data_IF_833853086456
#
_entry.id   IF_833853086456
#
_cell.length_a   1.000
_cell.length_b   1.000
_cell.length_c   1.000
_cell.angle_alpha   90.00
_cell.angle_beta   90.00
_cell.angle_gamma   90.00
#
_symmetry.space_group_name_H-M   'P 1'
#
loop_
_entity.id
_entity.type
_entity.pdbx_description
1 polymer ?
#
# COMPACT_ATOMS: atom_id res chain seq x y z
N UNK A 1 23.55 11.79 12.29
CA UNK A 1 22.63 11.89 12.51
C UNK A 1 23.09 10.19 12.42
N UNK A 2 22.89 8.72 13.17
CA UNK A 2 23.19 7.43 12.65
C UNK A 2 22.84 6.96 11.16
N UNK A 3 23.87 6.75 10.44
CA UNK A 3 23.34 6.12 9.11
C UNK A 3 22.96 4.59 8.90
N UNK A 4 21.97 4.00 8.99
CA UNK A 4 21.40 2.78 8.71
C UNK A 4 21.16 2.40 6.92
N UNK A 5 21.06 1.34 6.84
CA UNK A 5 20.28 0.64 5.79
C UNK A 5 19.68 -0.58 5.64
N UNK A 6 18.51 -0.94 5.13
CA UNK A 6 18.26 -2.62 5.08
C UNK A 6 18.76 -2.64 4.11
N UNK A 7 18.93 -4.06 3.51
CA UNK A 7 19.19 -4.68 2.57
C UNK A 7 18.29 -5.39 2.12
N UNK A 8 17.64 -5.73 1.04
CA UNK A 8 16.75 -7.29 0.31
C UNK A 8 17.42 -7.19 -0.75
N UNK A 9 16.90 -8.62 -1.08
CA UNK A 9 16.57 -9.44 -2.39
C UNK A 9 15.68 -9.87 -2.68
N UNK A 10 14.89 -9.58 -3.89
CA UNK A 10 13.48 -9.94 -4.21
C UNK A 10 13.26 -10.36 -5.13
N UNK A 11 12.32 -10.77 -5.49
CA UNK A 11 11.91 -11.20 -7.27
C UNK A 11 10.24 -11.65 -6.98
N UNK A 12 9.42 -10.88 -7.54
CA UNK A 12 8.07 -10.88 -7.70
C UNK A 12 7.23 -10.88 -6.16
N UNK A 13 7.48 -9.34 -6.29
CA UNK A 13 7.27 -8.75 -4.73
C UNK A 13 6.10 -8.11 -4.94
N UNK A 14 5.76 -7.36 -6.44
CA UNK A 14 4.85 -6.28 -6.07
C UNK A 14 3.86 -5.83 -5.26
N UNK A 15 2.95 -7.04 -5.08
CA UNK A 15 2.07 -6.78 -3.56
C UNK A 15 2.30 -6.77 -2.41
N UNK A 16 3.58 -6.43 -1.95
CA UNK A 16 3.64 -5.99 -0.74
C UNK A 16 5.14 -5.29 -0.83
N UNK A 17 5.71 -5.12 -1.60
CA UNK A 17 7.39 -4.18 -2.00
C UNK A 17 6.86 -2.91 -0.92
N UNK A 18 5.90 -1.85 -1.61
CA UNK A 18 5.16 -1.09 -1.23
C UNK A 18 5.19 -0.47 0.07
N UNK A 19 4.99 -1.97 0.77
CA UNK A 19 4.65 -1.83 1.96
C UNK A 19 6.27 -2.52 3.12
N UNK A 20 7.13 -2.82 2.42
CA UNK A 20 7.64 -3.20 2.88
C UNK A 20 8.72 -2.42 3.04
N UNK A 21 8.88 -1.43 1.78
CA UNK A 21 9.77 0.15 1.70
C UNK A 21 9.57 1.23 2.86
N UNK A 22 7.64 1.06 3.20
CA UNK A 22 7.43 1.99 3.55
C UNK A 22 7.65 2.23 5.25
N UNK A 23 7.63 0.49 5.62
CA UNK A 23 7.70 0.02 6.89
C UNK A 23 9.03 0.17 7.67
N UNK A 24 9.94 0.00 6.27
CA UNK A 24 11.22 0.02 6.94
C UNK A 24 12.03 1.85 7.06
N UNK A 25 11.24 1.78 5.96
CA UNK A 25 11.56 3.84 6.03
C UNK A 25 11.04 4.59 7.25
N UNK A 26 9.76 3.85 7.90
CA UNK A 26 9.03 4.61 8.67
C UNK A 26 9.61 4.36 10.11
N UNK A 27 10.67 3.25 10.45
CA UNK A 27 11.33 2.25 11.40
C UNK A 27 12.50 3.23 11.77
N UNK A 28 13.36 3.78 10.54
CA UNK A 28 14.31 4.91 10.64
C UNK A 28 15.18 4.41 9.68
N UNK A 29 15.33 3.39 9.36
CA UNK A 29 16.48 3.22 8.05
C UNK A 29 16.90 4.55 7.28
N UNK A 30 17.71 4.55 7.13
CA UNK A 30 18.46 6.31 6.32
C UNK A 30 18.37 5.61 5.08
N UNK A 31 18.50 4.12 4.36
CA UNK A 31 18.59 4.21 3.28
C UNK A 31 17.91 2.70 3.51
N UNK A 32 17.34 2.02 2.01
CA UNK A 32 16.81 1.12 1.65
C UNK A 32 17.81 0.50 0.22
N UNK A 33 18.50 -0.74 0.51
CA UNK A 33 20.07 -1.00 -0.71
C UNK A 33 18.47 -2.16 -1.18
N UNK A 34 18.04 -2.29 -2.16
CA UNK A 34 16.99 -3.70 -3.08
C UNK A 34 17.49 -4.42 -4.11
N UNK A 35 17.87 -5.51 -4.12
CA UNK A 35 18.11 -5.98 -5.26
C UNK A 35 17.01 -6.85 -5.74
N UNK A 36 16.30 -5.94 -6.99
CA UNK A 36 15.54 -7.07 -8.14
C UNK A 36 16.05 -7.99 -8.54
N UNK A 37 15.67 -9.20 -8.66
CA UNK A 37 16.25 -10.50 -9.68
C UNK A 37 15.31 -11.10 -10.41
N UNK A 38 15.09 -9.52 -11.26
CA UNK A 38 14.75 -9.84 -12.72
C UNK A 38 13.06 -10.01 -12.17
N UNK A 39 12.46 -9.17 -11.84
CA UNK A 39 10.88 -9.60 -11.43
C UNK A 39 10.28 -9.01 -12.61
N UNK A 40 8.91 -10.02 -13.17
CA UNK A 40 7.99 -9.70 -14.28
C UNK A 40 7.03 -9.43 -13.74
N UNK A 41 6.59 -9.16 -12.21
CA UNK A 41 5.12 -8.76 -11.63
C UNK A 41 4.93 -7.53 -11.70
N UNK A 42 5.56 -6.54 -12.32
CA UNK A 42 5.97 -4.79 -11.50
C UNK A 42 6.42 -4.29 -10.33
N UNK A 43 7.29 -5.49 -9.84
CA UNK A 43 8.24 -4.91 -8.79
C UNK A 43 9.13 -3.51 -8.63
N UNK A 44 10.12 -4.03 -9.85
CA UNK A 44 10.60 -2.88 -10.60
C UNK A 44 10.19 -1.73 -10.82
N UNK A 45 9.11 -1.58 -10.93
CA UNK A 45 8.36 -0.30 -11.48
C UNK A 45 8.31 0.69 -9.86
N UNK A 46 7.55 -0.40 -8.93
CA UNK A 46 7.44 0.35 -7.57
C UNK A 46 8.49 0.94 -7.38
N UNK A 47 9.73 -0.57 -7.19
CA UNK A 47 11.13 0.40 -6.53
C UNK A 47 11.68 1.47 -7.27
N UNK A 48 11.26 1.97 -8.82
CA UNK A 48 11.83 2.67 -9.21
C UNK A 48 10.90 4.15 -9.14
N UNK A 49 9.74 4.31 -9.04
CA UNK A 49 8.78 4.99 -8.45
C UNK A 49 9.04 5.51 -6.99
N UNK A 50 9.16 4.48 -6.03
CA UNK A 50 9.87 4.63 -4.84
C UNK A 50 11.25 5.69 -4.65
N UNK A 51 11.69 4.88 -5.71
CA UNK A 51 13.23 5.58 -5.53
C UNK A 51 13.61 7.17 -5.62
N UNK A 52 12.36 7.91 -6.77
CA UNK A 52 12.12 9.12 -6.90
C UNK A 52 11.63 9.93 -5.80
N UNK A 53 11.08 9.08 -4.45
CA UNK A 53 10.63 10.04 -3.26
C UNK A 53 11.57 9.40 -2.09
N UNK A 54 12.41 8.63 -1.66
CA UNK A 54 13.12 8.33 -0.84
C UNK A 54 14.71 7.75 -0.93
N UNK A 55 15.61 7.81 -0.38
CA UNK A 55 17.08 7.03 -0.63
C UNK A 55 16.76 5.61 -0.53
N UNK A 56 16.44 4.98 -1.79
CA UNK A 56 16.29 3.56 -2.62
C UNK A 56 17.31 3.32 -3.46
N UNK A 57 18.44 2.56 -3.37
CA UNK A 57 19.53 2.07 -3.84
C UNK A 57 18.83 0.55 -4.38
N UNK A 58 18.17 0.73 -6.01
CA UNK A 58 17.81 -0.43 -6.79
C UNK A 58 18.86 -0.99 -7.62
N UNK A 59 19.61 -1.86 -6.98
CA UNK A 59 19.86 -2.93 -8.23
C UNK A 59 19.62 -4.11 -8.96
N UNK A 60 20.15 -4.56 -10.10
CA UNK A 60 20.18 -5.63 -10.48
C UNK A 60 20.59 -6.72 -10.30
N UNK A 61 20.38 -8.03 -10.02
CA UNK A 61 20.83 -9.32 -9.81
C UNK A 61 22.28 -9.54 -11.22
N UNK A 62 23.33 -10.20 -10.80
CA UNK A 62 24.14 -10.53 -11.70
C UNK A 62 23.69 -12.05 -12.19
N UNK A 63 23.44 -11.75 -13.38
CA UNK A 63 22.63 -12.85 -14.22
C UNK A 63 23.54 -13.84 -14.93
N UNK A 64 25.38 -13.14 -14.72
CA UNK A 64 25.97 -14.47 -14.72
C UNK A 64 26.23 -15.56 -14.21
N UNK A 65 25.77 -15.48 -12.89
CA UNK A 65 25.13 -16.48 -11.96
C UNK A 65 24.35 -17.61 -12.50
N UNK A 66 24.09 -18.47 -12.42
CA UNK A 66 23.02 -19.18 -12.78
C UNK A 66 21.62 -19.73 -11.53
N UNK A 67 22.79 -19.99 -10.30
CA UNK A 67 22.34 -19.96 -9.10
C UNK A 67 21.35 -18.43 -8.50
N UNK A 68 20.13 -18.49 -8.17
CA UNK A 68 19.39 -17.24 -7.14
C UNK A 68 20.20 -17.15 -5.97
N UNK A 69 20.36 -18.36 -5.25
CA UNK A 69 21.33 -18.15 -4.03
C UNK A 69 22.29 -17.59 -3.97
N UNK A 70 23.39 -18.02 -5.56
CA UNK A 70 24.61 -17.40 -5.48
C UNK A 70 24.31 -15.84 -6.07
N UNK A 71 23.85 -15.22 -6.56
CA UNK A 71 23.48 -14.14 -6.65
C UNK A 71 22.78 -13.48 -5.67
N UNK A 72 22.07 -13.90 -4.69
CA UNK A 72 21.87 -13.15 -3.38
C UNK A 72 22.72 -13.14 -2.77
N UNK A 73 23.83 -14.32 -2.57
CA UNK A 73 24.99 -14.28 -1.70
C UNK A 73 26.25 -13.15 -2.22
N UNK A 74 26.20 -13.21 -3.79
CA UNK A 74 27.30 -12.30 -4.20
C UNK A 74 26.56 -11.01 -3.83
N UNK A 75 25.07 -10.61 -4.10
CA UNK A 75 24.50 -8.89 -3.85
C UNK A 75 24.46 -8.36 -2.33
N UNK A 76 24.75 -9.67 -1.48
CA UNK A 76 24.73 -9.09 0.35
C UNK A 76 25.75 -9.32 0.30
N UNK A 77 26.95 -9.35 0.18
CA UNK A 77 28.82 -9.71 0.25
C UNK A 77 29.08 -8.09 -0.38
N UNK A 78 28.50 -7.85 -1.93
CA UNK A 78 28.58 -6.80 -2.40
C UNK A 78 28.10 -5.35 -1.76
N UNK A 79 26.75 -5.97 -1.16
CA UNK A 79 25.98 -4.17 -0.59
C UNK A 79 26.69 -4.14 0.67
N UNK A 80 26.95 -5.09 1.51
CA UNK A 80 27.97 -5.16 3.03
C UNK A 80 29.51 -4.24 2.80
N UNK A 81 29.88 -4.96 2.03
CA UNK A 81 31.64 -4.33 1.31
C UNK A 81 31.50 -2.92 0.68
N UNK A 82 30.54 -2.18 0.05
CA UNK A 82 30.15 -1.17 -0.29
C UNK A 82 29.38 0.19 0.98
N UNK A 83 28.55 -0.49 1.75
CA UNK A 83 27.83 0.09 2.70
C UNK A 83 29.11 0.01 4.34
N UNK A 84 30.38 -0.56 4.15
CA UNK A 84 31.10 -0.53 5.20
C UNK A 84 31.54 0.81 6.03
N UNK A 85 32.00 1.89 4.56
CA UNK A 85 32.24 3.43 5.24
C UNK A 85 31.42 4.53 5.36
N UNK A 86 29.98 3.96 4.64
CA UNK A 86 28.57 4.92 4.61
C UNK A 86 27.80 4.31 6.06
N UNK A 87 27.37 3.19 6.14
CA UNK A 87 26.59 2.86 7.50
C UNK A 87 26.64 2.69 8.57
N UNK A 88 26.70 3.47 9.65
CA UNK A 88 27.03 2.78 10.85
C UNK A 88 26.46 1.46 11.07
N UNK A 89 25.15 1.00 11.00
CA UNK A 89 24.28 -0.16 10.99
C UNK A 89 23.55 -0.37 9.83
N UNK A 90 23.72 -1.89 9.27
CA UNK A 90 23.07 -2.73 8.41
C UNK A 90 22.57 -4.09 8.77
N UNK A 91 21.00 -4.16 8.17
CA UNK A 91 20.74 -5.27 8.53
C UNK A 91 20.18 -5.87 6.97
N UNK A 92 20.15 -7.66 6.89
CA UNK A 92 19.55 -8.02 5.76
C UNK A 92 18.40 -8.75 5.85
N UNK A 93 17.04 -8.58 5.23
CA UNK A 93 15.68 -8.91 5.56
C UNK A 93 15.53 -9.16 4.38
N UNK A 94 14.36 -10.64 4.28
CA UNK A 94 13.75 -11.17 3.46
C UNK A 94 12.03 -10.35 2.97
N UNK A 95 11.80 -10.24 2.19
CA UNK A 95 10.75 -9.38 1.48
C UNK A 95 9.10 -9.47 2.87
N UNK A 96 9.27 -10.50 3.39
CA UNK A 96 8.26 -11.43 4.24
C UNK A 96 8.68 -10.65 5.77
N UNK A 97 9.72 -10.46 5.85
CA UNK A 97 10.54 -10.08 7.64
C UNK A 97 9.86 -8.19 7.21
N UNK A 98 9.78 -8.11 8.86
CA UNK A 98 9.58 -6.79 9.12
C UNK A 98 10.31 -6.81 10.47
N UNK A 99 10.93 -5.55 10.12
CA UNK A 99 11.78 -5.36 12.20
C UNK A 99 10.77 -4.11 12.73
N UNK A 100 11.07 -5.30 13.70
CA UNK A 100 10.08 -4.35 14.91
C UNK A 100 10.68 -4.36 16.52
N UNK A 101 10.29 -2.75 16.51
CA UNK A 101 10.78 -2.63 18.18
C UNK A 101 9.70 -2.30 18.98
N UNK A 102 9.14 -2.86 19.93
CA UNK A 102 8.45 -3.14 21.31
C UNK A 102 8.69 -1.27 21.51
N UNK A 103 9.86 -0.56 22.17
CA UNK A 103 9.86 0.92 22.98
C UNK A 103 10.52 1.52 21.86
N UNK A 104 11.59 1.40 21.53
CA UNK A 104 12.13 2.34 20.40
C UNK A 104 11.41 2.94 19.42
N UNK A 105 11.58 4.00 19.36
CA UNK A 105 11.01 5.26 17.65
C UNK A 105 11.71 5.22 16.60
N UNK A 106 13.04 4.47 16.57
CA UNK A 106 13.63 3.81 15.50
C UNK A 106 15.07 3.33 15.81
N UNK A 107 15.46 2.94 14.60
CA UNK A 107 16.47 2.34 14.51
C UNK A 107 17.72 2.88 14.99
N UNK A 108 18.08 4.35 14.95
CA UNK A 108 19.20 5.40 15.58
C UNK A 108 18.98 5.44 17.29
N UNK A 109 17.29 5.22 17.63
CA UNK A 109 17.35 5.03 19.07
C UNK A 109 17.74 3.54 19.80
N UNK A 110 17.26 2.53 19.05
CA UNK A 110 17.88 1.24 19.44
C UNK A 110 19.04 0.98 19.57
N UNK A 111 19.66 1.41 18.68
CA UNK A 111 21.10 1.38 18.42
C UNK A 111 22.07 1.84 19.55
N UNK A 112 21.93 3.03 19.94
CA UNK A 112 22.35 4.71 20.74
C UNK A 112 23.12 3.64 21.58
N UNK A 113 22.44 3.00 22.70
CA UNK A 113 23.21 2.22 23.66
C UNK A 113 24.04 0.88 23.54
N UNK A 114 23.99 0.29 22.23
CA UNK A 114 24.49 -0.93 21.59
C UNK A 114 26.12 -0.57 22.30
N UNK A 115 26.37 -1.94 22.87
CA UNK A 115 27.74 -1.73 23.21
C UNK A 115 28.53 -2.83 22.03
N UNK A 116 27.67 -3.88 21.89
CA UNK A 116 27.87 -4.76 20.65
C UNK A 116 28.44 -4.67 19.22
N UNK A 117 28.54 -4.87 18.08
CA UNK A 117 28.69 -4.36 17.10
C UNK A 117 27.89 -5.11 16.18
N UNK A 118 27.38 -6.59 16.50
CA UNK A 118 26.18 -7.02 16.26
C UNK A 118 25.07 -6.97 17.20
N UNK A 119 24.04 -6.97 16.99
CA UNK A 119 22.48 -7.13 17.90
C UNK A 119 21.83 -8.08 17.15
N UNK A 120 21.61 -9.44 17.44
CA UNK A 120 20.38 -10.45 16.95
C UNK A 120 19.34 -10.27 17.23
N UNK A 121 18.39 -10.15 16.58
CA UNK A 121 16.73 -9.83 16.37
C UNK A 121 15.71 -10.83 16.11
N UNK A 122 15.46 -11.96 17.09
CA UNK A 122 14.65 -13.00 16.74
C UNK A 122 13.51 -12.99 15.81
N UNK A 123 13.47 -14.33 15.19
CA UNK A 123 12.11 -14.46 14.29
C UNK A 123 10.74 -14.41 14.95
N UNK A 124 9.77 -14.04 14.67
CA UNK A 124 8.39 -13.87 15.49
C UNK A 124 7.54 -14.53 14.05
N UNK A 125 7.60 -15.86 14.02
CA UNK A 125 6.62 -16.34 12.80
C UNK A 125 4.97 -15.99 12.68
N UNK A 126 4.76 -15.19 12.04
CA UNK A 126 2.96 -14.53 11.97
C UNK A 126 2.20 -15.80 11.15
N UNK A 127 1.27 -16.18 11.18
CA UNK A 127 0.36 -17.11 10.41
C UNK A 127 -0.66 -15.89 9.62
N UNK A 128 -1.18 -16.66 8.78
CA UNK A 128 -2.26 -15.77 8.02
C UNK A 128 -3.83 -15.38 8.76
N UNK A 129 -3.72 -15.32 10.07
CA UNK A 129 -5.15 -14.79 10.37
C UNK A 129 -5.93 -14.74 9.99
N UNK A 130 -5.98 -16.30 9.61
CA UNK A 130 -7.29 -16.73 8.30
C UNK A 130 -7.57 -16.42 7.17
N UNK A 131 -6.41 -15.44 6.90
CA UNK A 131 -6.77 -15.20 5.40
C UNK A 131 -5.92 -16.00 4.35
N UNK A 132 -7.21 -16.35 3.11
CA UNK A 132 -7.03 -17.14 2.54
C UNK A 132 -6.96 -16.33 0.97
N UNK A 133 -7.09 -15.18 0.72
CA UNK A 133 -7.05 -14.78 -0.35
C UNK A 133 -5.88 -13.28 -0.57
N UNK A 134 -5.57 -12.40 -1.51
CA UNK A 134 -4.20 -11.55 -0.25
C UNK A 134 -5.19 -9.96 -0.54
N UNK A 135 -4.56 -9.54 0.67
CA UNK A 135 -5.13 -8.45 1.18
C UNK A 135 -4.67 -6.70 0.94
N UNK A 136 -5.48 -5.76 1.02
CA UNK A 136 -4.80 -4.82 0.11
C UNK A 136 -4.41 -4.06 1.47
N UNK A 137 -4.67 -4.29 2.77
CA UNK A 137 -3.86 -3.91 3.88
C UNK A 137 -2.90 -3.94 4.07
N UNK A 138 -2.29 -3.42 4.96
CA UNK A 138 -0.30 -3.49 5.31
C UNK A 138 -0.68 -5.14 6.09
N UNK A 139 0.53 -5.67 5.70
CA UNK A 139 0.87 -7.06 6.19
C UNK A 139 1.06 -6.88 7.65
N UNK A 140 1.46 -6.00 8.45
CA UNK A 140 1.30 -5.44 9.94
C UNK A 140 -0.15 -5.32 10.62
N UNK A 141 -0.90 -4.90 9.87
CA UNK A 141 -2.23 -4.47 9.87
C UNK A 141 -3.20 -5.99 9.76
N UNK A 142 -2.81 -7.00 8.64
CA UNK A 142 -3.55 -7.86 8.21
C UNK A 142 -3.23 -9.31 8.80
N UNK A 143 -2.00 -9.23 9.13
CA UNK A 143 -1.42 -10.86 10.37
C UNK A 143 -0.96 -10.50 11.71
N UNK A 144 -1.94 -10.60 12.37
CA UNK A 144 -1.95 -10.09 13.72
C UNK A 144 -2.06 -11.27 14.92
N UNK A 145 -1.61 -12.34 13.96
CA UNK A 145 -1.38 -13.56 15.19
C UNK A 145 -0.16 -14.32 14.63
N UNK A 146 0.81 -14.89 15.43
CA UNK A 146 1.78 -15.31 15.79
C UNK A 146 1.93 -16.57 16.42
N UNK A 147 3.10 -17.76 16.41
CA UNK A 147 3.06 -18.53 17.04
C UNK A 147 3.57 -18.58 18.82
N UNK A 148 3.32 -19.51 19.15
CA UNK A 148 3.71 -19.48 20.86
C UNK A 148 5.67 -19.28 20.65
N UNK A 149 5.94 -18.30 21.96
CA UNK A 149 7.28 -18.03 22.08
C UNK A 149 8.48 -19.33 21.96
N UNK A 150 7.88 -20.70 22.89
CA UNK A 150 8.79 -21.82 22.44
C UNK A 150 8.62 -22.65 21.08
N UNK A 151 7.99 -21.75 19.83
CA UNK A 151 8.37 -22.27 18.93
C UNK A 151 10.16 -22.40 18.94
N UNK A 152 10.57 -23.76 17.86
CA UNK A 152 11.78 -23.24 18.00
C UNK A 152 12.74 -22.27 16.57
N UNK A 153 11.24 -22.50 15.17
CA UNK A 153 11.88 -21.05 14.41
C UNK A 153 11.95 -20.23 14.95
N UNK A 154 11.26 -19.69 16.05
CA UNK A 154 11.81 -17.93 16.50
C UNK A 154 13.04 -17.51 17.28
N UNK A 155 14.25 -18.46 17.39
CA UNK A 155 15.45 -18.43 17.41
C UNK A 155 16.14 -18.49 16.24
N UNK A 156 15.74 -18.40 14.92
CA UNK A 156 16.22 -17.50 14.14
C UNK A 156 16.62 -16.46 13.95
N UNK A 157 17.78 -16.08 13.42
CA UNK A 157 17.51 -14.59 13.78
C UNK A 157 18.15 -13.73 12.25
N UNK A 158 17.58 -12.14 12.83
CA UNK A 158 18.56 -11.17 11.41
C UNK A 158 19.34 -10.47 12.64
N UNK A 159 20.47 -10.18 11.79
CA UNK A 159 21.18 -9.16 12.63
C UNK A 159 21.39 -7.86 11.94
N UNK A 160 21.52 -6.86 13.60
CA UNK A 160 21.75 -5.32 12.71
C UNK A 160 23.37 -5.71 13.47
N UNK A 161 24.30 -5.05 12.65
CA UNK A 161 25.29 -5.05 12.52
C UNK A 161 26.36 -3.90 11.91
N UNK A 162 27.38 -3.67 12.68
CA UNK A 162 28.48 -2.52 12.55
C UNK A 162 29.50 -2.73 11.16
N UNK A 163 29.06 -2.62 9.95
CA UNK A 163 29.65 -3.40 9.04
C UNK A 163 31.30 -2.63 8.73
N UNK A 164 32.09 -1.72 9.61
CA UNK A 164 32.76 -1.57 9.98
C UNK A 164 33.95 -2.35 10.90
N UNK A 165 33.37 -3.25 11.77
CA UNK A 165 33.63 -4.09 12.68
C UNK A 165 33.17 -5.37 12.50
N UNK A 166 32.63 -5.86 11.72
CA UNK A 166 32.06 -7.24 11.33
C UNK A 166 33.12 -7.34 9.69
N UNK A 167 33.68 -8.39 9.37
CA UNK A 167 34.66 -8.85 8.61
C UNK A 167 33.84 -8.50 7.17
N UNK A 168 34.41 -9.60 6.45
CA UNK A 168 33.49 -9.78 4.73
C UNK A 168 32.87 -11.10 5.15
N UNK A 169 32.13 -11.20 6.16
CA UNK A 169 31.53 -12.47 6.51
C UNK A 169 29.76 -11.80 6.69
N UNK A 170 29.20 -12.96 5.95
CA UNK A 170 27.80 -12.37 6.29
C UNK A 170 27.09 -12.72 7.30
N UNK A 171 26.50 -12.28 8.37
CA UNK A 171 25.74 -12.57 9.69
C UNK A 171 25.55 -14.01 9.38
N UNK A 172 25.43 -14.99 10.37
CA UNK A 172 24.58 -16.60 9.92
C UNK A 172 23.35 -16.42 10.58
N UNK A 173 21.85 -16.58 9.94
CA UNK A 173 21.22 -16.60 10.62
C UNK A 173 20.62 -17.42 11.68
N UNK A 174 21.39 -18.40 11.47
CA UNK A 174 21.34 -19.92 13.10
C UNK A 174 22.01 -19.62 13.71
N UNK A 175 23.11 -18.69 13.80
CA UNK A 175 23.97 -18.17 14.93
C UNK A 175 23.68 -18.46 16.60
N UNK A 176 22.36 -18.56 16.56
CA UNK A 176 21.67 -17.96 17.81
C UNK A 176 20.71 -19.73 18.18
N UNK A 177 20.56 -20.67 17.70
CA UNK A 177 19.72 -21.92 17.45
C UNK A 177 19.74 -22.14 18.91
N UNK A 178 20.93 -21.95 19.66
CA UNK A 178 20.93 -23.12 21.21
C UNK A 178 20.44 -21.93 22.42
N UNK A 179 20.16 -20.59 21.76
CA UNK A 179 19.35 -20.08 22.63
C UNK A 179 18.14 -19.93 22.85
N UNK A 180 16.96 -19.71 23.78
CA UNK A 180 15.96 -19.25 23.36
C UNK A 180 15.61 -17.76 22.97
N UNK A 181 14.69 -17.90 22.13
CA UNK A 181 14.02 -16.57 21.61
C UNK A 181 13.65 -15.85 22.70
N UNK A 182 13.70 -14.47 22.20
CA UNK A 182 13.54 -12.99 23.02
C UNK A 182 12.77 -12.47 22.15
N UNK A 183 11.61 -11.53 22.54
CA UNK A 183 10.76 -10.47 21.99
C UNK A 183 11.18 -9.37 23.14
N UNK A 184 11.67 -8.77 23.86
CA UNK A 184 11.98 -8.28 25.17
C UNK A 184 11.64 -6.71 24.27
N UNK A 185 12.66 -6.48 23.27
CA UNK A 185 12.79 -5.05 22.80
C UNK A 185 12.90 -5.20 21.39
N UNK A 186 13.10 -5.93 20.77
CA UNK A 186 12.68 -6.25 19.38
C UNK A 186 12.16 -7.56 18.76
N UNK A 187 11.19 -7.86 17.57
CA UNK A 187 11.56 -9.13 16.69
C UNK A 187 11.17 -8.88 15.36
N UNK A 188 11.63 -9.63 14.31
CA UNK A 188 11.55 -9.73 12.99
C UNK A 188 9.96 -9.97 12.97
N UNK A 189 9.24 -9.73 12.63
CA UNK A 189 8.08 -10.33 12.69
C UNK A 189 8.11 -10.68 10.95
N UNK A 190 7.83 -12.15 10.47
CA UNK A 190 8.15 -12.85 9.22
C UNK A 190 6.82 -13.51 9.14
N UNK A 191 5.98 -12.64 8.60
CA UNK A 191 5.20 -13.31 7.84
C UNK A 191 4.85 -14.23 6.46
N UNK A 192 5.94 -15.29 7.09
CA UNK A 192 6.23 -16.56 6.03
C UNK A 192 4.91 -17.16 5.85
N UNK A 193 3.94 -17.39 5.96
CA UNK A 193 2.46 -17.98 5.43
C UNK A 193 2.00 -17.14 4.98
N UNK A 194 1.49 -15.70 4.92
CA UNK A 194 0.83 -14.84 4.15
C UNK A 194 -0.50 -15.04 4.36
N UNK A 195 -1.07 -15.13 2.69
CA UNK A 195 -2.49 -15.71 2.54
C UNK A 195 -1.97 -17.24 1.98
N UNK A 196 -3.25 -18.13 1.74
CA UNK A 196 -3.26 -19.35 1.69
C UNK A 196 -2.83 -19.16 0.00
N UNK A 197 -3.61 -18.34 -0.98
CA UNK A 197 -3.49 -18.10 -2.78
C UNK A 197 -1.82 -18.06 -2.50
N UNK A 198 -1.28 -16.72 -1.86
CA UNK A 198 0.27 -16.59 -2.79
C UNK A 198 0.92 -17.48 -1.94
N UNK A 199 0.74 -18.09 -0.80
CA UNK A 199 1.82 -18.82 -0.18
C UNK A 199 2.45 -20.31 -1.11
N UNK A 200 0.92 -21.19 -2.10
CA UNK A 200 0.73 -22.25 -2.75
C UNK A 200 1.71 -21.58 -3.87
N UNK A 201 1.55 -20.32 -4.43
CA UNK A 201 1.28 -19.87 -5.42
C UNK A 201 3.21 -20.12 -5.64
N UNK A 202 3.61 -19.36 -4.41
CA UNK A 202 5.46 -18.97 -4.07
C UNK A 202 6.05 -20.32 -4.31
N UNK A 203 5.34 -21.67 -3.19
CA UNK A 203 6.03 -22.26 -2.68
C UNK A 203 6.41 -23.43 -3.95
N UNK A 204 7.40 -23.80 -4.01
CA UNK A 204 7.36 -25.18 -5.03
C UNK A 204 8.11 -25.87 -4.32
N UNK A 205 7.60 -26.26 -3.04
CA UNK A 205 7.98 -27.68 -2.22
C UNK A 205 6.80 -28.95 -2.80
N UNK A 206 7.81 -29.79 -3.29
CA UNK A 206 7.27 -31.25 -2.94
C UNK A 206 6.03 -31.41 -2.12
N UNK A 207 5.58 -30.93 -0.66
CA UNK A 207 4.63 -30.43 -0.32
C UNK A 207 4.26 -29.30 0.51
N UNK A 208 3.53 -28.71 -0.21
CA UNK A 208 3.46 -27.35 0.17
C UNK A 208 2.60 -27.36 1.23
N UNK A 209 1.54 -28.15 1.17
CA UNK A 209 0.12 -28.26 2.17
C UNK A 209 1.00 -28.12 3.99
N UNK A 210 2.09 -29.23 3.80
CA UNK A 210 2.99 -29.28 5.21
C UNK A 210 3.25 -28.23 5.52
N UNK A 211 4.48 -27.02 4.18
CA UNK A 211 5.35 -26.14 4.44
C UNK A 211 4.11 -25.05 5.10
N UNK A 212 2.79 -25.33 4.27
CA UNK A 212 1.75 -24.18 5.25
C UNK A 212 1.26 -24.52 6.51
N UNK A 213 1.78 -25.89 7.09
CA UNK A 213 1.08 -26.30 8.46
C UNK A 213 2.38 -25.89 9.04
N UNK A 214 3.03 -25.63 9.03
CA UNK A 214 4.50 -25.50 9.58
C UNK A 214 4.73 -23.43 10.10
N UNK A 215 4.06 -23.12 8.86
CA UNK A 215 4.65 -21.89 9.25
C UNK A 215 2.88 -20.71 9.08
N UNK A 216 2.04 -21.44 8.99
CA UNK A 216 0.58 -20.70 9.34
C UNK A 216 0.45 -20.93 11.14
N UNK A 217 0.96 -19.81 11.29
CA UNK A 217 1.08 -19.89 13.09
C UNK A 217 0.11 -18.70 13.71
N UNK A 218 -0.96 -19.53 14.30
CA UNK A 218 -1.98 -18.33 14.47
C UNK A 218 -2.41 -18.90 16.22
N UNK A 219 -1.39 -18.67 16.96
CA UNK A 219 -1.45 -19.35 18.39
C UNK A 219 -1.98 -18.06 19.07
N UNK A 220 -1.34 -16.69 19.15
CA UNK A 220 -1.24 -15.87 19.88
C UNK A 220 -1.70 -14.30 18.98
N UNK A 221 -2.16 -13.71 19.64
CA UNK A 221 -2.59 -12.39 19.13
C UNK A 221 -1.89 -11.06 19.64
N UNK A 222 -1.05 -10.23 18.03
CA UNK A 222 -0.46 -9.18 18.44
C UNK A 222 -0.60 -7.84 17.55
N UNK A 223 -1.01 -7.11 18.15
CA UNK A 223 -1.10 -5.60 17.57
C UNK A 223 -0.07 -4.94 17.63
N UNK A 224 0.96 -4.90 18.09
CA UNK A 224 1.83 -4.29 18.83
C UNK A 224 2.94 -3.10 17.58
N UNK A 225 2.63 -3.52 16.30
CA UNK A 225 3.57 -3.16 15.38
C UNK A 225 2.71 -2.27 14.52
N UNK A 226 1.30 -2.26 14.76
CA UNK A 226 0.21 -1.46 14.53
C UNK A 226 0.60 0.28 14.84
N UNK A 227 1.13 0.40 15.88
CA UNK A 227 1.99 1.71 15.76
C UNK A 227 2.59 2.30 15.06
N UNK A 228 2.99 1.62 13.87
CA UNK A 228 4.06 2.04 12.73
C UNK A 228 3.26 2.50 11.84
N UNK A 229 1.41 1.91 11.37
CA UNK A 229 0.95 2.22 10.68
C UNK A 229 0.58 3.42 10.19
N UNK A 230 0.36 4.58 10.66
CA UNK A 230 -0.04 6.11 10.86
C UNK A 230 0.87 6.43 9.45
N UNK A 231 2.40 6.37 10.03
CA UNK A 231 3.82 7.13 9.18
C UNK A 231 3.70 5.96 8.37
N UNK A 232 3.52 4.78 8.45
CA UNK A 232 4.34 3.52 7.45
C UNK A 232 3.07 3.95 5.55
N UNK A 233 1.91 4.05 5.68
CA UNK A 233 0.47 4.42 5.39
C UNK A 233 0.80 5.70 5.01
N UNK A 234 1.73 6.54 5.42
CA UNK A 234 1.96 7.99 4.84
C UNK A 234 3.53 8.29 3.99
N UNK A 235 3.98 7.08 3.63
CA UNK A 235 5.21 6.75 2.97
C UNK A 235 4.69 6.04 1.76
N UNK A 236 3.86 4.40 2.25
CA UNK A 236 3.12 4.05 0.95
C UNK A 236 2.39 4.66 0.79
N UNK A 237 1.07 6.07 0.80
CA UNK A 237 0.51 6.74 -0.39
C UNK A 237 1.00 7.54 -1.11
N UNK A 238 2.36 8.09 -0.63
CA UNK A 238 3.76 8.50 -1.44
C UNK A 238 4.16 7.88 -3.13
N UNK A 239 3.94 6.80 -2.74
CA UNK A 239 4.74 5.47 -3.30
C UNK A 239 3.36 5.50 -4.26
N UNK A 240 2.46 5.26 -4.06
CA UNK A 240 1.09 5.00 -4.62
C UNK A 240 0.71 5.92 -5.64
N UNK A 241 0.76 7.34 -5.17
CA UNK A 241 0.62 8.24 -6.41
C UNK A 241 1.63 8.53 -7.37
N UNK A 242 3.25 8.18 -6.94
CA UNK A 242 4.26 8.27 -7.88
C UNK A 242 3.71 7.42 -9.24
N UNK A 243 3.28 5.91 -8.49
CA UNK A 243 3.14 4.88 -9.42
C UNK A 243 2.01 5.43 -10.23
N UNK A 244 0.76 6.10 -9.68
CA UNK A 244 -0.65 6.23 -10.57
C UNK A 244 -0.01 7.51 -11.88
N UNK A 245 0.70 8.47 -11.05
CA UNK A 245 1.34 9.64 -11.83
C UNK A 245 1.96 9.37 -13.11
N UNK A 246 3.15 7.90 -12.72
CA UNK A 246 3.35 7.11 -13.71
C UNK A 246 2.24 6.36 -14.63
N UNK A 247 1.52 5.99 -14.34
CA UNK A 247 0.61 5.52 -15.00
C UNK A 247 -0.25 6.57 -15.68
N UNK A 248 -0.46 7.02 -15.56
CA UNK A 248 -1.10 8.59 -15.53
C UNK A 248 -0.44 8.79 -17.24
N UNK A 249 0.30 9.26 -17.33
CA UNK A 249 1.71 9.67 -18.55
C UNK A 249 2.10 8.54 -19.63
N UNK A 250 1.88 7.32 -18.75
CA UNK A 250 1.54 5.88 -19.59
C UNK A 250 0.51 5.74 -20.73
N UNK A 251 -1.03 6.11 -19.89
CA UNK A 251 -1.71 5.95 -20.61
C UNK A 251 -2.20 7.16 -21.41
N UNK A 252 -1.83 8.42 -20.98
CA UNK A 252 -1.78 9.60 -21.70
C UNK A 252 -1.06 9.07 -23.23
N UNK A 253 0.21 8.88 -23.17
CA UNK A 253 1.20 7.87 -24.21
C UNK A 253 0.29 7.32 -24.92
N UNK A 254 -0.21 6.35 -24.75
CA UNK A 254 -1.07 4.95 -25.48
C UNK A 254 -2.17 5.76 -26.29
N UNK A 255 -2.70 6.67 -25.98
CA UNK A 255 -4.42 7.20 -26.36
C UNK A 255 -3.64 8.57 -27.17
N UNK A 256 -2.61 9.23 -26.60
CA UNK A 256 -2.10 10.23 -27.72
C UNK A 256 -1.21 9.77 -29.22
N UNK A 257 -0.82 8.25 -28.98
CA UNK A 257 0.12 7.55 -29.83
C UNK A 257 -0.66 6.35 -30.90
N UNK A 258 -2.21 6.71 -30.12
CA UNK A 258 -2.87 5.15 -30.59
C UNK A 258 -2.24 3.98 -31.02
N UNK A 259 -1.30 3.80 -29.69
CA UNK A 259 -0.59 2.63 -29.44
C UNK A 259 -1.26 1.18 -29.58
N UNK A 260 -1.33 0.76 -30.77
CA UNK A 260 -1.92 -0.70 -31.06
C UNK A 260 -1.90 -1.71 -30.23
N UNK A 261 -0.64 -2.03 -30.00
CA UNK A 261 -0.31 -3.09 -28.98
C UNK A 261 -1.01 -2.90 -26.96
N UNK A 262 -0.71 -1.98 -26.90
CA UNK A 262 -0.72 -1.60 -25.62
C UNK A 262 -2.70 -1.38 -25.68
N UNK A 263 -3.56 -0.84 -26.94
CA UNK A 263 -4.73 -1.21 -26.43
C UNK A 263 -5.28 -2.15 -26.95
N UNK A 264 -4.67 -3.09 -27.77
CA UNK A 264 -4.98 -4.50 -27.59
C UNK A 264 -4.62 -5.40 -26.20
N UNK A 265 -3.90 -5.40 -25.38
CA UNK A 265 -3.73 -5.75 -23.78
C UNK A 265 -5.13 -5.42 -23.31
N UNK A 266 -5.45 -4.20 -23.19
CA UNK A 266 -6.45 -3.03 -22.52
C UNK A 266 -7.44 -3.89 -23.03
N UNK A 267 -7.88 -4.54 -24.11
CA UNK A 267 -9.07 -5.12 -24.76
C UNK A 267 -10.07 -4.47 -25.34
N UNK A 268 -8.88 -2.94 -25.99
CA UNK A 268 -9.47 -2.02 -26.62
C UNK A 268 -9.01 -2.10 -28.40
N UNK A 269 -9.81 -1.48 -29.19
CA UNK A 269 -9.48 -0.48 -30.29
C UNK A 269 -9.33 1.11 -30.30
N UNK A 270 -8.30 1.02 -31.17
CA UNK A 270 -8.69 2.59 -31.43
C UNK A 270 -9.97 3.37 -32.06
N UNK A 271 -10.84 2.50 -32.77
CA UNK A 271 -12.08 2.81 -33.18
C UNK A 271 -13.11 2.89 -32.21
N UNK A 272 -13.10 2.15 -31.04
CA UNK A 272 -14.06 2.48 -29.84
C UNK A 272 -13.31 3.59 -28.79
N UNK A 273 -12.00 4.27 -28.98
CA UNK A 273 -11.63 5.22 -28.20
C UNK A 273 -12.29 6.23 -29.22
N UNK A 274 -12.29 6.73 -30.77
CA UNK A 274 -13.10 7.83 -31.62
C UNK A 274 -14.34 7.73 -31.73
N UNK A 275 -14.79 6.54 -30.75
CA UNK A 275 -16.82 6.47 -30.72
C UNK A 275 -16.94 7.42 -30.33
N UNK A 276 -18.22 8.37 -30.69
CA UNK A 276 -19.43 8.51 -29.48
C UNK A 276 -19.14 8.33 -28.26
N UNK A 277 -19.49 8.34 -27.25
CA UNK A 277 -19.80 8.09 -25.85
C UNK A 277 -21.23 7.59 -26.49
N UNK A 278 -21.67 6.33 -25.68
CA UNK A 278 -23.48 5.81 -25.61
C UNK A 278 -24.01 6.94 -25.06
N UNK A 279 -23.33 7.69 -23.26
CA UNK A 279 -23.47 8.53 -22.51
C UNK A 279 -23.77 9.99 -23.13
N UNK A 280 -25.17 10.23 -23.44
CA UNK A 280 -25.07 12.12 -24.29
C UNK A 280 -25.26 13.35 -22.79
N UNK A 281 -25.48 12.70 -21.53
CA UNK A 281 -24.93 13.76 -20.44
C UNK A 281 -24.03 13.69 -19.42
N UNK A 282 -23.11 14.15 -18.63
CA UNK A 282 -21.82 13.91 -17.90
C UNK A 282 -22.64 13.66 -16.59
N UNK A 283 -22.09 12.71 -15.39
CA UNK A 283 -22.36 12.59 -14.65
C UNK A 283 -22.77 13.42 -13.99
N UNK A 284 -24.45 13.53 -12.89
CA UNK A 284 -24.32 14.81 -11.89
C UNK A 284 -24.20 14.25 -10.42
N UNK A 285 -23.16 15.31 -9.65
CA UNK A 285 -22.28 14.84 -8.34
C UNK A 285 -23.74 15.80 -7.59
N UNK A 286 -23.60 15.37 -6.52
CA UNK A 286 -24.40 16.02 -5.23
C UNK A 286 -22.99 16.22 -4.70
N UNK A 287 -22.96 17.61 -3.79
CA UNK A 287 -22.08 17.83 -2.70
C UNK A 287 -22.92 17.94 -1.29
N UNK A 288 -22.65 16.47 -0.17
CA UNK A 288 -23.01 16.42 0.95
C UNK A 288 -21.73 16.51 2.07
N UNK A 289 -22.71 17.35 3.04
CA UNK A 289 -21.76 17.42 4.12
C UNK A 289 -22.23 15.92 5.47
N UNK A 290 -21.93 15.67 6.08
CA UNK A 290 -21.93 14.67 6.83
C UNK A 290 -22.80 14.62 8.17
N UNK A 291 -23.40 15.11 8.07
CA UNK A 291 -24.44 15.84 9.57
C UNK A 291 -24.98 17.05 9.61
N UNK A 292 -26.03 17.36 10.12
CA UNK A 292 -27.03 18.56 10.16
C UNK A 292 -26.55 19.65 11.36
N UNK A 293 -26.58 19.43 12.38
CA UNK A 293 -26.58 19.87 13.50
C UNK A 293 -25.17 19.92 14.28
N UNK A 294 -24.60 18.66 14.19
CA UNK A 294 -22.72 18.31 14.08
C UNK A 294 -22.17 18.40 12.80
N UNK A 295 -21.77 18.34 12.36
CA UNK A 295 -20.70 17.86 11.08
C UNK A 295 -19.32 16.80 11.11
N UNK A 296 -19.16 15.86 10.55
CA UNK A 296 -17.92 14.67 10.59
C UNK A 296 -17.06 15.93 9.83
N UNK A 297 -16.01 15.72 10.58
CA UNK A 297 -14.44 16.44 10.58
C UNK A 297 -13.41 16.01 10.60
N UNK A 298 -12.27 15.91 9.97
CA UNK A 298 -10.79 15.73 10.56
C UNK A 298 -10.20 16.50 11.17
N UNK A 299 -10.10 15.89 12.21
CA UNK A 299 -9.13 16.67 13.20
C UNK A 299 -7.56 16.74 12.87
N UNK A 300 -7.17 17.87 12.29
CA UNK A 300 -5.68 18.08 11.50
C UNK A 300 -4.73 17.80 12.50
N UNK A 301 -4.79 17.83 13.60
CA UNK A 301 -3.77 17.83 14.53
C UNK A 301 -3.78 16.08 15.12
N UNK A 302 -4.76 15.30 15.37
CA UNK A 302 -4.66 13.95 15.49
C UNK A 302 -4.53 13.14 13.76
N UNK A 303 -5.81 12.97 13.28
CA UNK A 303 -6.01 12.62 12.28
C UNK A 303 -7.44 11.90 11.81
N UNK A 304 -8.13 12.07 13.47
CA UNK A 304 -8.83 11.16 13.85
C UNK A 304 -10.33 12.07 13.66
N UNK A 305 -11.38 10.78 12.95
CA UNK A 305 -12.97 11.71 12.46
C UNK A 305 -13.31 11.85 13.70
N UNK A 306 -13.80 13.02 13.91
CA UNK A 306 -14.54 13.88 15.01
C UNK A 306 -16.20 14.39 14.79
N UNK A 307 -17.17 14.57 15.35
CA UNK A 307 -18.10 15.29 15.07
C UNK A 307 -18.18 16.43 16.00
N UNK A 308 -17.97 17.50 15.27
CA UNK A 308 -18.08 19.24 15.95
C UNK A 308 -19.35 20.04 15.51
N UNK A 309 -19.64 20.63 16.24
CA UNK A 309 -20.79 21.36 16.72
C UNK A 309 -20.25 22.90 16.08
N UNK A 310 -21.93 23.89 15.36
CA UNK A 310 -21.53 25.17 15.55
C UNK A 310 -20.35 25.92 16.27
N UNK A 311 -20.72 25.40 17.79
CA UNK A 311 -20.20 26.72 18.85
C UNK A 311 -18.83 26.16 19.03
N UNK A 312 -18.30 24.61 18.63
CA UNK A 312 -17.17 24.26 19.16
C UNK A 312 -16.12 24.14 17.78
N UNK A 313 -15.86 25.72 16.59
CA UNK A 313 -15.64 25.51 15.63
C UNK A 313 -14.17 25.86 15.79
N UNK A 314 -12.95 25.39 15.86
CA UNK A 314 -11.59 25.77 15.92
C UNK A 314 -11.09 26.26 14.91
N UNK A 315 -10.69 26.82 13.86
CA UNK A 315 -10.67 27.52 12.75
C UNK A 315 -8.89 27.15 12.51
N UNK A 316 -8.82 26.22 11.25
CA UNK A 316 -7.45 25.70 11.12
C UNK A 316 -7.34 24.37 12.16
N UNK A 317 -7.72 23.86 12.84
CA UNK A 317 -7.81 22.59 13.61
C UNK A 317 -8.70 21.62 12.64
N UNK A 318 -9.99 21.65 12.38
CA UNK A 318 -11.33 20.72 11.81
C UNK A 318 -11.07 20.77 10.49
N UNK A 319 -11.13 20.09 10.00
CA UNK A 319 -11.33 19.78 8.57
C UNK A 319 -12.86 19.57 7.74
N UNK A 320 -13.77 19.61 7.22
CA UNK A 320 -15.24 19.61 7.09
C UNK A 320 -14.82 18.23 6.41
N UNK A 321 -15.38 16.51 6.28
CA UNK A 321 -15.92 15.97 5.50
C UNK A 321 -16.62 16.48 4.40
N UNK A 322 -16.79 16.18 2.99
CA UNK A 322 -17.13 16.10 2.20
C UNK A 322 -17.61 14.75 1.08
N UNK A 323 -19.07 14.79 1.14
CA UNK A 323 -18.93 13.52 0.08
C UNK A 323 -19.99 13.98 -0.91
N UNK A 324 -18.90 13.68 -2.11
CA UNK A 324 -19.44 13.89 -3.52
C UNK A 324 -20.06 12.63 -4.25
N UNK A 325 -21.41 12.56 -4.14
CA UNK A 325 -22.56 11.36 -4.66
C UNK A 325 -22.48 11.78 -6.27
N UNK A 326 -22.34 10.78 -6.96
CA UNK A 326 -22.76 10.23 -8.16
C UNK A 326 -23.96 9.77 -8.59
N UNK A 327 -25.00 10.80 -8.61
CA UNK A 327 -26.04 10.39 -9.14
C UNK A 327 -26.57 9.34 -10.01
N UNK A 328 -27.50 8.20 -9.53
CA UNK A 328 -27.61 7.35 -10.61
C UNK A 328 -28.83 6.81 -10.52
N UNK A 329 -29.70 6.43 -11.08
CA UNK A 329 -31.54 5.65 -11.64
C UNK A 329 -31.02 4.33 -10.89
N UNK A 330 -29.76 3.86 -10.30
CA UNK A 330 -29.72 2.33 -10.22
C UNK A 330 -29.30 2.34 -8.34
N UNK A 331 -29.44 1.26 -7.47
CA UNK A 331 -29.52 0.94 -6.21
C UNK A 331 -27.86 1.19 -5.49
N UNK A 332 -27.42 1.05 -6.29
CA UNK A 332 -25.69 1.59 -6.35
C UNK A 332 -25.06 2.54 -6.63
N UNK A 333 -24.53 3.85 -5.73
CA UNK A 333 -24.22 5.21 -6.10
C UNK A 333 -22.69 5.36 -6.15
N UNK A 334 -22.39 5.57 -6.73
CA UNK A 334 -20.63 6.37 -6.56
C UNK A 334 -20.40 7.32 -6.24
N UNK A 335 -19.46 7.07 -5.42
CA UNK A 335 -19.12 8.31 -4.26
C UNK A 335 -17.87 8.58 -3.71
N UNK A 336 -17.29 9.72 -3.67
CA UNK A 336 -16.10 10.05 -2.88
C UNK A 336 -16.29 11.24 -1.91
N UNK A 337 -15.55 9.95 -0.80
CA UNK A 337 -15.10 10.98 0.50
C UNK A 337 -14.09 12.00 0.66
N UNK A 338 -13.69 12.84 0.97
CA UNK A 338 -12.96 13.61 0.86
C UNK A 338 -12.92 15.47 1.95
N UNK A 339 -12.31 15.90 2.51
CA UNK A 339 -11.74 16.83 3.02
C UNK A 339 -12.53 17.93 2.19
N UNK A 340 -12.84 18.74 2.62
CA UNK A 340 -13.44 20.11 2.48
C UNK A 340 -11.75 21.17 1.91
N UNK A 341 -11.02 21.03 2.94
CA UNK A 341 -9.82 21.88 2.47
C UNK A 341 -8.61 20.48 2.29
N UNK A 342 -8.09 20.98 0.90
CA UNK A 342 -6.79 19.97 0.78
C UNK A 342 -6.05 19.64 2.05
N UNK A 343 -5.49 18.37 1.98
CA UNK A 343 -4.76 17.82 3.00
C UNK A 343 -3.28 18.19 2.75
N UNK A 344 -2.36 18.45 3.94
CA UNK A 344 -1.01 18.42 3.83
C UNK A 344 -0.81 17.11 3.65
N UNK A 345 -1.46 15.78 4.05
CA UNK A 345 -0.76 14.42 3.96
C UNK A 345 -1.19 13.67 2.78
N UNK A 346 -0.89 12.99 2.17
CA UNK A 346 -0.85 12.53 0.90
C UNK A 346 -2.33 11.38 0.93
N UNK A 347 -3.07 10.91 2.19
CA UNK A 347 -4.30 10.18 2.64
C UNK A 347 -5.15 10.45 3.29
N UNK A 348 -6.28 9.83 3.20
CA UNK A 348 -7.72 10.54 4.32
C UNK A 348 -7.97 8.60 4.39
N UNK A 349 -7.28 8.80 6.03
CA UNK A 349 -7.15 7.60 6.87
C UNK A 349 -8.86 7.22 7.46
N UNK A 350 -9.22 6.52 6.54
CA UNK A 350 -11.38 6.39 6.85
C UNK A 350 -10.87 4.38 7.46
N UNK A 351 -11.10 4.06 8.59
CA UNK A 351 -11.36 2.59 8.69
C UNK A 351 -11.93 1.58 8.16
N UNK A 352 -11.45 0.73 7.63
CA UNK A 352 -12.31 -0.20 6.86
C UNK A 352 -11.94 0.36 5.26
N UNK A 353 -11.15 1.20 4.89
CA UNK A 353 -11.00 1.89 3.74
C UNK A 353 -9.23 1.06 3.70
N UNK A 354 -8.90 0.31 1.94
CA UNK A 354 -7.82 0.14 2.04
C UNK A 354 -6.76 0.98 1.34
N UNK A 355 -7.89 2.38 0.84
CA UNK A 355 -7.24 3.08 -0.19
C UNK A 355 -6.37 3.92 0.38
N UNK A 356 -5.35 4.36 -0.37
CA UNK A 356 -3.81 5.44 -0.05
C UNK A 356 -3.97 7.03 -0.42
N UNK A 357 -5.12 7.51 -0.90
CA UNK A 357 -5.41 8.19 -1.35
C UNK A 357 -6.15 9.59 -0.80
N UNK A 358 -6.17 10.76 -0.98
CA UNK A 358 -6.39 11.96 -0.28
C UNK A 358 -7.99 12.27 -0.57
N UNK A 359 -8.60 11.08 -1.28
CA UNK A 359 -10.58 11.08 -1.68
C UNK A 359 -10.43 9.57 -1.80
N UNK A 360 -11.60 9.45 -1.45
CA UNK A 360 -11.72 7.76 -0.65
C UNK A 360 -12.86 7.73 -1.74
N UNK A 361 -13.06 6.56 -2.77
CA UNK A 361 -14.20 6.29 -3.77
C UNK A 361 -14.39 5.36 -2.56
N UNK A 362 -15.92 4.65 -2.47
CA UNK A 362 -16.96 4.44 -1.58
C UNK A 362 -17.97 4.04 -2.88
N UNK A 363 -19.00 2.94 -2.10
CA UNK A 363 -20.23 2.91 -3.23
C UNK A 363 -21.11 2.96 -1.58
N UNK A 364 -22.74 3.57 -2.25
CA UNK A 364 -23.39 4.08 -1.18
C UNK A 364 -24.49 3.15 -1.73
N UNK A 365 -25.07 1.95 -1.05
CA UNK A 365 -26.18 1.48 -1.16
C UNK A 365 -27.42 2.21 -0.45
N UNK A 366 -27.93 2.84 -1.40
CA UNK A 366 -28.85 3.68 -1.12
C UNK A 366 -30.19 3.32 -0.43
N UNK A 367 -30.97 1.85 -0.85
CA UNK A 367 -31.84 0.88 0.17
C UNK A 367 -31.02 0.43 0.77
N UNK A 368 -30.05 0.06 1.42
CA UNK A 368 -29.97 -0.20 2.33
C UNK A 368 -29.33 0.57 3.60
N UNK A 369 -28.81 1.92 3.13
CA UNK A 369 -28.55 3.33 4.16
C UNK A 369 -26.78 1.92 4.54
N UNK A 370 -25.87 1.51 3.07
CA UNK A 370 -25.07 1.16 3.64
C UNK A 370 -24.12 1.91 3.00
N UNK A 371 -22.40 1.90 3.40
CA UNK A 371 -21.54 2.32 2.36
C UNK A 371 -20.43 1.20 2.53
N UNK A 372 -20.00 0.70 0.98
CA UNK A 372 -19.33 0.02 0.76
C UNK A 372 -18.23 0.41 0.20
N UNK A 373 -16.53 -0.39 1.00
CA UNK A 373 -15.12 -0.16 0.08
C UNK A 373 -15.60 -0.84 -1.52
N UNK A 374 -15.20 0.20 -2.54
CA UNK A 374 -15.22 -0.64 -3.76
C UNK A 374 -13.90 -1.33 -3.99
N UNK A 375 -13.18 -1.80 -3.04
CA UNK A 375 -12.04 -2.32 -3.04
C UNK A 375 -11.88 -3.64 -2.62
N UNK A 376 -12.46 -3.48 -1.52
CA UNK A 376 -12.64 -4.38 -0.39
C UNK A 376 -13.92 -5.12 -0.12
N UNK A 377 -14.79 -4.83 -1.15
CA UNK A 377 -16.33 -4.75 -0.65
C UNK A 377 -16.86 -4.87 0.66
N UNK A 378 -16.53 -4.65 1.57
CA UNK A 378 -16.55 -4.32 3.48
C UNK A 378 -17.68 -3.16 3.60
N UNK A 379 -18.46 -3.75 4.48
CA UNK A 379 -18.80 -2.04 5.14
C UNK A 379 -18.08 -1.25 5.49
N UNK A 380 -18.22 0.10 5.61
CA UNK A 380 -17.47 0.99 5.58
C UNK A 380 -18.32 1.92 7.02
N UNK A 381 -17.84 1.84 7.84
CA UNK A 381 -18.89 2.71 9.37
C UNK A 381 -18.23 3.97 9.18
N UNK A 382 -18.99 4.77 8.74
CA UNK A 382 -18.91 6.50 8.84
C UNK A 382 -20.05 6.82 9.92
N UNK A 383 -19.21 7.06 10.84
CA UNK A 383 -20.31 7.61 12.26
C UNK A 383 -20.86 8.91 11.70
N UNK A 384 -21.90 9.00 11.00
CA UNK A 384 -22.32 10.63 10.56
C UNK A 384 -23.51 11.20 11.61
N UNK A 385 -22.79 12.15 11.95
CA UNK A 385 -23.93 12.84 13.32
C UNK A 385 -25.59 13.14 12.60
N UNK A 386 -26.22 12.75 13.49
CA UNK A 386 -27.61 12.46 13.43
C UNK A 386 -28.20 12.25 12.08
N UNK A 387 -27.27 10.77 11.88
CA UNK A 387 -27.67 9.90 10.67
C UNK A 387 -27.94 10.68 9.29
N UNK A 388 -27.69 12.16 8.92
CA UNK A 388 -27.95 13.16 8.04
C UNK A 388 -26.61 13.42 7.17
N UNK A 389 -27.44 13.14 5.97
CA UNK A 389 -26.22 14.05 4.58
C UNK A 389 -26.97 14.89 4.14
N UNK A 390 -26.23 15.86 4.88
CA UNK A 390 -27.22 17.15 4.13
C UNK A 390 -26.23 17.77 3.28
N UNK A 391 -26.91 18.01 2.07
CA UNK A 391 -27.23 18.58 0.46
C UNK A 391 -26.29 20.05 0.81
N UNK A 392 -25.37 20.16 0.09
CA UNK A 392 -24.63 21.76 -0.19
C UNK A 392 -24.43 22.36 -1.39
N UNK A 393 -24.24 23.15 -2.01
CA UNK A 393 -24.31 23.79 -3.15
C UNK A 393 -22.63 23.28 -3.66
N UNK A 394 -22.55 23.36 -4.52
CA UNK A 394 -20.96 23.13 -5.10
C UNK A 394 -20.26 24.51 -5.41
N UNK A 395 -19.44 24.55 -3.73
CA UNK A 395 -18.73 25.81 -4.23
C UNK A 395 -17.31 25.78 -5.46
N UNK A 396 -16.92 26.48 -5.99
CA UNK A 396 -15.99 26.08 -6.64
C UNK A 396 -14.66 25.92 -6.84
N UNK A 397 -14.03 26.00 -5.22
CA UNK A 397 -13.15 25.24 -4.40
C UNK A 397 -13.28 23.61 -4.95
N UNK A 398 -14.82 23.12 -4.42
CA UNK A 398 -15.06 21.67 -4.32
C UNK A 398 -15.01 21.07 -5.78
N UNK A 399 -15.65 22.11 -6.99
CA UNK A 399 -15.36 21.51 -8.24
C UNK A 399 -14.49 21.32 -8.67
N UNK A 400 -13.93 22.68 -8.31
CA UNK A 400 -12.13 22.21 -9.02
C UNK A 400 -11.52 21.09 -8.24
N UNK A 401 -11.87 20.70 -7.12
CA UNK A 401 -10.99 19.18 -6.59
C UNK A 401 -11.50 18.11 -7.15
N UNK A 402 -13.04 18.19 -7.58
CA UNK A 402 -13.69 16.84 -7.98
C UNK A 402 -13.19 17.25 -9.84
N UNK A 403 -12.83 18.05 -10.01
CA UNK A 403 -12.71 18.19 -11.57
C UNK A 403 -12.07 17.49 -12.43
N UNK A 404 -10.59 16.80 -11.78
CA UNK A 404 -9.87 15.39 -12.33
C UNK A 404 -11.12 13.97 -12.50
N UNK A 405 -11.93 13.71 -11.59
CA UNK A 405 -12.02 12.66 -11.45
C UNK A 405 -13.84 13.21 -12.30
N UNK A 406 -14.26 13.85 -12.22
CA UNK A 406 -15.62 14.24 -12.96
C UNK A 406 -14.92 14.31 -14.92
N UNK A 407 -13.79 14.50 -15.08
CA UNK A 407 -12.87 14.28 -16.37
C UNK A 407 -13.26 12.77 -16.73
N UNK A 408 -12.32 12.09 -15.69
CA UNK A 408 -11.73 11.14 -15.96
C UNK A 408 -13.22 9.80 -15.91
N UNK A 409 -14.56 10.09 -15.28
CA UNK A 409 -15.77 9.28 -15.10
C UNK A 409 -16.71 10.23 -16.10
N UNK A 410 -16.60 11.17 -17.29
CA UNK A 410 -17.49 12.12 -17.74
C UNK A 410 -18.43 11.29 -18.63
N UNK A 411 -17.90 9.82 -19.30
CA UNK A 411 -18.54 9.08 -20.49
C UNK A 411 -19.06 7.48 -19.57
N UNK A 412 -18.60 7.30 -18.23
CA UNK A 412 -19.17 5.93 -17.83
C UNK A 412 -18.06 5.57 -16.82
N UNK A 413 -18.01 4.31 -16.11
CA UNK A 413 -17.01 3.91 -15.37
C UNK A 413 -16.28 2.62 -16.14
N UNK A 414 -16.14 2.90 -17.34
CA UNK A 414 -15.68 1.60 -18.62
C UNK A 414 -14.28 1.96 -18.93
N UNK A 415 -13.19 0.95 -19.06
CA UNK A 415 -11.91 1.10 -19.48
C UNK A 415 -11.80 2.14 -21.00
N UNK A 416 -12.37 1.96 -21.62
CA UNK A 416 -12.84 2.69 -22.89
C UNK A 416 -12.98 4.47 -22.43
N UNK A 417 -13.80 4.64 -21.20
CA UNK A 417 -14.21 5.57 -20.65
C UNK A 417 -13.27 6.87 -19.78
N UNK A 418 -12.69 5.90 -19.48
CA UNK A 418 -11.34 6.10 -18.52
C UNK A 418 -10.06 6.78 -19.59
N UNK A 419 -9.76 5.96 -20.50
CA UNK A 419 -8.72 6.81 -21.61
C UNK A 419 -9.20 7.95 -22.24
N UNK A 420 -10.65 7.95 -22.31
CA UNK A 420 -11.22 9.31 -23.28
C UNK A 420 -10.96 10.32 -22.38
N UNK A 421 -11.42 9.84 -20.84
CA UNK A 421 -11.06 10.55 -19.94
C UNK A 421 -9.47 11.40 -19.48
N UNK A 422 -8.09 10.43 -19.47
CA UNK A 422 -7.46 10.77 -19.51
C UNK A 422 -6.57 11.53 -20.95
N UNK A 423 -7.33 11.67 -22.20
CA UNK A 423 -7.14 12.08 -23.26
C UNK A 423 -7.43 13.84 -23.18
N UNK A 424 -8.80 13.96 -22.05
CA UNK A 424 -9.50 14.98 -21.87
C UNK A 424 -8.24 16.37 -21.11
N UNK A 425 -7.84 15.43 -19.89
CA UNK A 425 -7.25 15.99 -18.56
C UNK A 425 -5.62 15.97 -19.35
N UNK A 426 -5.30 17.73 -18.46
CA UNK A 426 -3.92 18.17 -19.20
C UNK A 426 -2.99 17.56 -18.28
N UNK A 427 -3.58 17.18 -16.82
CA UNK A 427 -2.03 16.89 -15.90
C UNK A 427 -2.41 15.96 -14.74
N UNK A 428 -1.77 15.18 -14.83
CA UNK A 428 -2.01 13.85 -13.47
C UNK A 428 -2.30 14.30 -12.10
N UNK A 429 -3.50 13.39 -11.74
CA UNK A 429 -3.92 14.16 -10.79
C UNK A 429 -4.22 12.40 -9.92
N UNK A 430 -3.47 11.73 -9.31
CA UNK A 430 -3.56 10.72 -9.08
C UNK A 430 -4.51 10.34 -7.64
N UNK A 431 -5.25 11.15 -7.15
CA UNK A 431 -6.36 10.74 -6.25
C UNK A 431 -7.30 10.69 -7.12
N UNK A 432 -7.14 11.41 -8.14
CA UNK A 432 -8.65 11.24 -8.93
C UNK A 432 -8.47 10.12 -10.21
N UNK A 433 -7.61 9.53 -11.01
CA UNK A 433 -7.17 8.19 -11.76
C UNK A 433 -7.83 7.16 -10.51
N UNK A 434 -6.80 7.27 -9.06
CA UNK A 434 -6.79 5.77 -8.53
C UNK A 434 -8.37 5.73 -7.99
N UNK A 435 -9.62 6.60 -7.81
CA UNK A 435 -10.87 6.79 -7.40
C UNK A 435 -10.97 6.02 -8.68
N UNK A 436 -10.86 6.43 -9.80
CA UNK A 436 -11.79 6.27 -11.24
C UNK A 436 -11.24 4.36 -11.05
N UNK A 437 -9.99 4.08 -11.21
CA UNK A 437 -9.96 2.85 -11.29
C UNK A 437 -10.10 1.50 -10.12
N UNK A 438 -10.49 2.20 -8.71
CA UNK A 438 -11.35 1.64 -7.97
C UNK A 438 -12.83 1.66 -8.10
N UNK A 439 -13.25 2.31 -9.54
CA UNK A 439 -14.71 2.07 -9.56
C UNK A 439 -15.04 1.45 -10.80
N UNK A 440 -13.81 0.71 -11.66
CA UNK A 440 -13.87 0.57 -12.96
C UNK A 440 -14.98 -1.13 -12.75
N UNK A 441 -15.09 -1.55 -13.31
CA UNK A 441 -15.35 -3.54 -13.55
C UNK A 441 -13.93 -3.75 -13.42
N UNK A 442 -14.03 -4.85 -12.27
CA UNK A 442 -13.18 -5.94 -11.99
C UNK A 442 -12.27 -6.46 -13.49
N UNK A 443 -12.89 -6.78 -13.70
CA UNK A 443 -12.31 -7.27 -15.10
C UNK A 443 -11.67 -6.09 -15.84
N UNK A 444 -12.42 -4.81 -16.34
CA UNK A 444 -11.28 -3.88 -16.78
C UNK A 444 -9.91 -3.49 -15.85
N UNK A 445 -10.24 -3.07 -14.86
CA UNK A 445 -9.12 -3.25 -13.77
C UNK A 445 -8.10 -3.98 -14.14
N UNK A 446 -8.18 -5.55 -13.67
CA UNK A 446 -7.22 -6.66 -14.39
C UNK A 446 -6.33 -6.37 -15.32
N UNK A 447 -7.50 -5.99 -16.35
CA UNK A 447 -6.74 -5.92 -17.76
C UNK A 447 -5.84 -4.95 -17.56
N UNK A 448 -6.09 -3.48 -17.29
CA UNK A 448 -5.16 -2.50 -16.58
C UNK A 448 -3.76 -2.51 -15.80
N UNK A 449 -3.89 -3.51 -14.74
CA UNK A 449 -3.00 -4.03 -13.91
C UNK A 449 -2.25 -5.02 -14.35
N UNK A 450 -2.90 -5.56 -15.45
CA UNK A 450 -1.64 -6.39 -16.55
C UNK A 450 -0.93 -6.18 -17.34
N UNK A 451 -1.42 -4.73 -18.41
CA UNK A 451 -0.72 -4.39 -18.94
C UNK A 451 0.06 -3.31 -18.87
N UNK A 452 0.54 -2.43 -17.30
CA UNK A 452 0.75 -1.58 -16.22
C UNK A 452 1.18 -2.22 -15.11
N UNK A 453 2.07 -3.79 -15.15
CA UNK A 453 2.24 -3.71 -13.69
C UNK A 453 3.09 -3.37 -12.88
N UNK A 454 2.69 -3.29 -11.37
CA UNK A 454 3.38 -2.45 -10.64
C UNK A 454 3.14 -0.93 -10.35
N UNK A 455 2.18 -0.64 -11.40
CA UNK A 455 1.00 0.70 -11.40
C UNK A 455 0.11 0.98 -10.64
N UNK A 456 -0.38 -0.16 -10.60
CA UNK A 456 -1.48 -0.41 -9.76
C UNK A 456 -1.80 -1.25 -8.22
N UNK A 457 -1.82 -0.54 -7.07
CA UNK A 457 -1.78 -1.40 -6.02
C UNK A 457 -3.25 -2.21 -5.56
N UNK A 458 -3.23 -3.28 -4.86
CA UNK A 458 -4.03 -4.00 -4.37
C UNK A 458 -4.80 -3.18 -4.08
N UNK A 459 -4.65 -2.14 -3.30
CA UNK A 459 -5.29 -0.94 -2.34
C UNK A 459 -6.18 -0.18 -3.35
N UNK A 460 -6.50 -0.27 -4.78
CA UNK A 460 -7.10 0.59 -5.87
C UNK A 460 -7.83 -0.50 -6.71
N UNK A 461 -7.65 -1.99 -6.51
CA UNK A 461 -8.27 -3.27 -7.58
C UNK A 461 -9.47 -3.48 -6.83
N UNK A 462 -10.71 -2.84 -7.87
CA UNK A 462 -12.11 -2.79 -7.48
C UNK A 462 -12.38 -4.51 -7.51
N UNK A 463 -13.46 -5.07 -6.48
CA UNK A 463 -14.19 -6.37 -6.33
C UNK A 463 -15.67 -5.99 -6.65
N UNK A 464 -16.13 -6.89 -7.04
CA UNK A 464 -17.66 -7.34 -8.03
C UNK A 464 -18.79 -6.60 -6.68
N UNK A 465 -19.27 -5.61 -6.68
CA UNK A 465 -20.37 -5.26 -5.72
C UNK A 465 -20.96 -6.27 -5.20
N UNK A 466 -21.34 -6.70 -3.87
CA UNK A 466 -22.50 -8.07 -3.70
C UNK A 466 -23.61 -8.00 -4.67
N UNK A 467 -24.11 -9.29 -5.38
CA UNK A 467 -25.11 -9.05 -5.96
C UNK A 467 -26.64 -8.81 -5.47
N UNK A 468 -27.13 -8.20 -5.56
CA UNK A 468 -28.78 -7.88 -4.52
C UNK A 468 -29.46 -8.80 -5.23
#
# INVERSE_FOLDING_TARGET
MSKSAAILFVHNEVDTIGWWLAHHATIGFSTLIVCDDHSTDGTAAVLSNAATLYDIRVHSSDTTLPERLDRQTRFHEMALEQGRNEFDWVMILAADEYLHFETARSVAEFTAAASASMLPVNWCLFGSSGRTIPSPFSPVETFTRHGLLSLPDHRVVRHLVQPRRIGNTLPDPFSALERNATWSDSRILHFAAGDHESFLRRNSSATPDKAWQNFDRNDAEYTGASRWLPESRRIASSIVQASLTDLYWRLKATVTHADRAVLQDLGLTPAQLSAPSSRRTPPQFHFCMLGQTKQLMRDMQTGSLVSVGAGEMNFGRYNPLIMALEVSDGDVWNACLFTENPLPGRYLSLPGSPTLLPMVPLHVMIAENTVLSPVSGEEIRIAIPDHALTKIDATTALYTRMTPFMVLTAEGHGLADLLRGIDRLPAPDASALGCAIAMLDPEDAERLAQTFPGLIPRSLMPVRPPQS
#
